data_IF_983949200418
#
_entry.id   IF_983949200418
#
_cell.length_a   1.000
_cell.length_b   1.000
_cell.length_c   1.000
_cell.angle_alpha   90.00
_cell.angle_beta   90.00
_cell.angle_gamma   90.00
#
_symmetry.space_group_name_H-M   'P 1'
#
loop_
_entity.id
_entity.type
_entity.pdbx_description
1 polymer ?
#
# COMPACT_ATOMS: atom_id res chain seq x y z
N UNK A 1 -13.43 12.11 -6.55
CA UNK A 1 -12.97 11.12 -5.58
C UNK A 1 -14.63 10.36 -4.54
N UNK A 2 -14.46 9.68 -4.15
CA UNK A 2 -15.93 8.76 -3.72
C UNK A 2 -16.38 9.56 -2.89
N UNK A 3 -15.85 10.06 -1.37
CA UNK A 3 -16.36 10.19 -0.22
C UNK A 3 -16.39 11.71 -0.14
N UNK A 4 -16.34 12.42 -1.40
CA UNK A 4 -16.69 13.77 -1.42
C UNK A 4 -18.20 14.24 -2.38
N UNK A 5 -18.61 12.91 -2.75
CA UNK A 5 -19.82 13.20 -3.80
C UNK A 5 -21.07 12.52 -2.80
N UNK A 6 -21.71 14.01 -3.45
CA UNK A 6 -23.56 13.89 -2.27
C UNK A 6 -24.58 13.11 -3.49
N UNK A 7 -25.67 13.17 -2.93
CA UNK A 7 -26.68 12.40 -3.59
C UNK A 7 -26.56 11.47 -4.12
N UNK A 8 -27.75 11.25 -5.41
CA UNK A 8 -27.15 9.52 -5.84
C UNK A 8 -25.77 9.06 -6.44
N UNK A 9 -24.91 10.54 -7.15
CA UNK A 9 -23.29 10.07 -7.64
C UNK A 9 -22.78 9.39 -7.35
N UNK A 10 -22.58 8.89 -5.76
CA UNK A 10 -21.75 7.83 -4.79
C UNK A 10 -22.39 6.67 -5.36
N UNK A 11 -23.95 6.43 -5.52
CA UNK A 11 -24.41 5.05 -6.22
C UNK A 11 -23.56 4.63 -7.68
N UNK A 12 -22.92 5.72 -8.07
CA UNK A 12 -22.46 5.64 -9.50
C UNK A 12 -21.10 5.22 -9.62
N UNK A 13 -20.36 5.90 -8.10
CA UNK A 13 -18.81 5.69 -7.79
C UNK A 13 -18.94 3.84 -7.29
N UNK A 14 -19.79 3.45 -6.43
CA UNK A 14 -20.10 2.38 -5.86
C UNK A 14 -19.73 1.43 -6.42
N UNK A 15 -19.94 1.25 -8.04
CA UNK A 15 -19.98 0.01 -8.91
C UNK A 15 -18.27 0.15 -9.55
N UNK A 16 -17.03 0.30 -8.61
CA UNK A 16 -16.29 0.38 -8.09
C UNK A 16 -16.11 -1.05 -6.63
N UNK A 17 -16.82 -1.54 -5.86
CA UNK A 17 -16.60 -2.48 -4.95
C UNK A 17 -16.33 -3.60 -5.96
N UNK A 18 -16.64 -3.72 -6.73
CA UNK A 18 -16.23 -5.31 -7.32
C UNK A 18 -14.25 -5.59 -7.36
N UNK A 19 -13.38 -4.50 -7.82
CA UNK A 19 -12.26 -4.94 -7.85
C UNK A 19 -11.79 -5.15 -6.20
N UNK A 20 -12.57 -5.02 -5.33
CA UNK A 20 -12.22 -5.61 -4.20
C UNK A 20 -13.21 -7.07 -3.67
N UNK A 21 -13.33 -7.59 -4.71
CA UNK A 21 -13.59 -9.10 -4.46
C UNK A 21 -12.58 -9.69 -4.01
N UNK A 22 -13.33 -11.05 -3.17
CA UNK A 22 -12.19 -11.85 -2.80
C UNK A 22 -11.75 -12.53 -3.54
N UNK A 23 -11.89 -12.57 -4.69
CA UNK A 23 -10.51 -13.24 -5.99
C UNK A 23 -9.68 -12.23 -6.04
N UNK A 24 -9.80 -11.20 -6.56
CA UNK A 24 -9.40 -10.19 -6.76
C UNK A 24 -8.33 -9.73 -5.39
N UNK A 25 -8.71 -9.38 -4.35
CA UNK A 25 -8.02 -9.98 -3.21
C UNK A 25 -7.06 -10.71 -2.86
N UNK A 26 -8.01 -11.86 -3.14
CA UNK A 26 -6.41 -13.02 -3.00
C UNK A 26 -5.21 -12.47 -3.91
N UNK A 27 -5.54 -12.55 -5.32
CA UNK A 27 -4.28 -12.25 -6.36
C UNK A 27 -3.24 -11.07 -5.73
N UNK A 28 -3.80 -10.10 -5.29
CA UNK A 28 -3.17 -8.93 -4.54
C UNK A 28 -2.73 -9.40 -3.48
N UNK A 29 -2.97 -10.48 -2.69
CA UNK A 29 -1.72 -10.62 -1.47
C UNK A 29 -0.70 -11.14 -1.31
N UNK A 30 -1.07 -12.17 -3.13
CA UNK A 30 0.95 -12.18 -3.38
C UNK A 30 1.74 -11.23 -3.20
N UNK A 31 1.63 -9.88 -4.18
CA UNK A 31 1.92 -8.94 -3.84
C UNK A 31 2.38 -8.12 -2.61
N UNK A 32 1.44 -7.93 -1.56
CA UNK A 32 1.66 -7.77 -0.28
C UNK A 32 2.57 -8.43 0.26
N UNK A 33 2.23 -9.80 0.37
CA UNK A 33 3.34 -10.71 0.71
C UNK A 33 4.85 -10.19 0.23
N UNK A 34 4.95 -10.45 -0.76
CA UNK A 34 6.29 -9.73 -1.49
C UNK A 34 6.92 -8.59 -0.59
N UNK A 35 6.03 -7.43 -0.45
CA UNK A 35 6.25 -6.02 -0.29
C UNK A 35 6.26 -6.49 1.39
N UNK A 36 5.70 -6.96 2.49
CA UNK A 36 5.86 -7.67 3.57
C UNK A 36 7.64 -8.28 3.99
N UNK A 37 7.90 -9.68 3.15
CA UNK A 37 9.25 -9.82 2.86
C UNK A 37 10.28 -8.27 2.33
N UNK A 38 10.24 -7.54 1.67
CA UNK A 38 10.89 -5.83 1.67
C UNK A 38 11.15 -5.28 3.42
N UNK A 39 9.56 -4.88 4.05
CA UNK A 39 9.83 -4.26 5.18
C UNK A 39 10.17 -5.38 6.12
N UNK A 40 10.36 -6.12 6.27
CA UNK A 40 10.94 -7.31 6.94
C UNK A 40 12.50 -6.91 7.28
N UNK A 41 13.10 -7.04 5.48
CA UNK A 41 14.33 -6.61 5.37
C UNK A 41 14.93 -5.66 5.52
N UNK A 42 13.93 -4.51 5.45
CA UNK A 42 14.04 -3.20 6.31
C UNK A 42 14.61 -2.64 7.68
N UNK A 43 13.09 -3.14 7.94
CA UNK A 43 13.40 -3.21 9.55
C UNK A 43 14.84 -4.14 10.58
N UNK A 44 14.65 -5.20 10.15
CA UNK A 44 16.33 -6.31 10.06
C UNK A 44 17.64 -4.95 9.75
N UNK A 45 17.71 -4.42 9.24
CA UNK A 45 18.56 -3.26 9.39
C UNK A 45 18.83 -2.43 10.58
N UNK A 46 17.83 -2.01 11.38
CA UNK A 46 17.48 -1.57 12.93
C UNK A 46 17.61 -2.08 13.88
N UNK A 47 17.87 -3.72 13.72
CA UNK A 47 18.05 -4.39 14.95
C UNK A 47 18.78 -3.70 15.93
N UNK A 48 20.08 -3.10 15.99
CA UNK A 48 20.63 -2.57 16.69
C UNK A 48 20.62 -0.57 17.07
N UNK A 49 19.09 -0.48 16.48
CA UNK A 49 18.75 1.05 17.01
C UNK A 49 17.53 0.77 17.94
N UNK A 50 18.00 1.04 19.36
CA UNK A 50 17.10 1.51 20.31
C UNK A 50 15.66 2.12 19.85
N UNK A 51 15.31 2.14 19.03
CA UNK A 51 13.72 2.96 18.40
C UNK A 51 13.76 3.23 17.19
N UNK A 52 12.52 2.52 16.58
CA UNK A 52 12.13 2.97 15.41
C UNK A 52 11.04 3.52 15.13
N UNK A 53 10.79 4.50 14.29
CA UNK A 53 9.30 4.75 13.69
C UNK A 53 8.66 4.14 12.78
N UNK A 54 7.74 3.16 13.92
CA UNK A 54 6.78 2.57 13.16
C UNK A 54 5.64 3.17 12.57
N UNK A 55 5.59 4.02 12.29
CA UNK A 55 4.47 4.85 11.43
C UNK A 55 5.07 5.44 10.20
N UNK A 56 6.52 5.38 10.23
CA UNK A 56 6.94 5.94 9.32
C UNK A 56 7.08 4.44 8.39
N UNK A 57 7.19 3.67 9.27
CA UNK A 57 8.14 2.23 8.58
C UNK A 57 6.42 1.42 7.65
N UNK A 58 5.09 2.13 8.60
CA UNK A 58 4.16 1.56 8.18
C UNK A 58 3.49 2.17 6.84
N UNK A 59 3.70 3.54 7.04
CA UNK A 59 3.40 4.65 6.03
C UNK A 59 4.20 4.24 4.75
N UNK A 60 5.67 4.03 4.94
CA UNK A 60 6.32 2.98 3.40
C UNK A 60 5.73 1.94 2.90
N UNK A 61 5.44 0.72 3.69
CA UNK A 61 4.80 -0.43 3.20
C UNK A 61 3.64 -0.10 2.86
N UNK A 62 2.23 0.63 3.29
CA UNK A 62 1.06 0.62 3.13
C UNK A 62 0.99 1.34 1.38
N UNK A 63 2.00 2.24 1.12
CA UNK A 63 1.97 3.11 0.34
C UNK A 63 2.69 2.82 -1.18
N UNK A 64 4.07 2.02 -0.88
CA UNK A 64 4.46 0.75 -2.27
C UNK A 64 3.46 -0.46 -2.11
N UNK A 65 2.30 -1.12 -1.20
CA UNK A 65 1.27 -1.86 -1.33
C UNK A 65 0.46 -1.12 -2.26
N UNK A 66 0.09 -0.32 -1.95
CA UNK A 66 -1.19 0.82 -2.56
C UNK A 66 -0.72 0.81 -4.41
N UNK A 67 0.63 1.58 -4.40
CA UNK A 67 1.51 2.17 -5.79
C UNK A 67 1.68 0.24 -6.38
N UNK A 68 1.47 -0.35 -5.81
CA UNK A 68 1.67 -2.07 -6.56
C UNK A 68 0.31 -1.92 -6.89
N UNK A 69 -0.51 -2.62 -5.74
CA UNK A 69 -1.98 -2.79 -6.58
C UNK A 69 -2.87 -2.08 -7.04
N UNK A 70 -2.27 -1.01 -7.19
CA UNK A 70 -3.71 -0.08 -8.06
C UNK A 70 -3.16 0.11 -9.12
N UNK A 71 -1.89 0.72 -9.01
CA UNK A 71 -1.12 1.67 -10.48
C UNK A 71 -0.12 0.37 -11.16
N UNK A 72 0.27 -0.62 -10.53
CA UNK A 72 1.53 -1.42 -11.00
C UNK A 72 2.74 -0.87 -11.00
N UNK A 73 2.51 -0.59 -9.78
CA UNK A 73 4.31 0.45 -9.98
C UNK A 73 4.88 0.19 -8.53
N UNK A 74 6.37 -0.25 -8.63
CA UNK A 74 7.10 -0.54 -7.81
C UNK A 74 7.47 1.04 -7.30
N UNK A 75 7.10 1.44 -6.40
CA UNK A 75 7.63 2.68 -5.37
C UNK A 75 8.84 2.71 -5.28
N UNK A 76 9.28 1.69 -4.89
CA UNK A 76 10.56 1.45 -3.55
C UNK A 76 11.08 2.07 -2.63
N UNK A 77 9.66 2.95 -1.88
CA UNK A 77 9.65 3.45 -0.63
C UNK A 77 10.90 2.92 0.72
N UNK A 78 11.06 1.78 0.37
CA UNK A 78 12.21 1.25 1.64
C UNK A 78 13.56 1.52 0.82
N UNK A 79 13.81 1.62 -0.38
CA UNK A 79 14.95 2.36 -1.07
C UNK A 79 15.33 3.47 -1.04
N UNK A 80 14.29 3.91 -1.18
CA UNK A 80 14.19 6.03 -1.88
C UNK A 80 13.71 6.42 -1.16
N UNK A 81 13.78 7.62 -0.02
CA UNK A 81 13.07 8.65 0.35
C UNK A 81 11.99 9.45 0.20
N UNK A 82 12.58 9.97 -1.22
CA UNK A 82 12.30 10.57 -2.32
C UNK A 82 10.99 9.75 -3.34
N UNK A 83 10.77 8.76 -2.85
CA UNK A 83 10.08 7.84 -3.60
C UNK A 83 8.71 8.63 -4.76
N UNK A 84 8.20 8.68 -5.92
CA UNK A 84 7.13 9.19 -6.40
C UNK A 84 6.07 9.22 -5.93
N UNK A 85 5.92 8.11 -4.99
CA UNK A 85 4.29 8.17 -4.56
C UNK A 85 4.36 8.00 -2.89
N UNK A 86 5.79 8.57 -1.92
CA UNK A 86 5.35 8.88 -0.76
C UNK A 86 4.81 10.19 0.05
#
# INVERSE_FOLDING_TARGET
MMFFKKGPMWKVISRMSPVFSSGKLKAMTALITKEAENMSDYIEKFVNVPNIDSVEICAKFSTNVIALCAFGVEAKCFENEDAEFR
#
